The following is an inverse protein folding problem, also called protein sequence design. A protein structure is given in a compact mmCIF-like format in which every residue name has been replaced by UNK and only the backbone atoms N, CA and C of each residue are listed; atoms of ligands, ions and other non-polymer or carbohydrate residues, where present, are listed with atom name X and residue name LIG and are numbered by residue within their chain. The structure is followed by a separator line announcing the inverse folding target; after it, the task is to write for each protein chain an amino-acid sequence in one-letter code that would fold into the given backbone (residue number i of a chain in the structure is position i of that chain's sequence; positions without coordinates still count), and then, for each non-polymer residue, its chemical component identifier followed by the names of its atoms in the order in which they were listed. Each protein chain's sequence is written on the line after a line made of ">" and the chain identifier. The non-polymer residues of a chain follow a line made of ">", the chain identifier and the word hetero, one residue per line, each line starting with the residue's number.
data_IF_435373587636
#
_entry.id   IF_435373587636
#
_cell.length_a   1.000
_cell.length_b   1.000
_cell.length_c   1.000
_cell.angle_alpha   90.00
_cell.angle_beta   90.00
_cell.angle_gamma   90.00
#
_symmetry.space_group_name_H-M   'P 1'
#
loop_
_entity.id
_entity.type
_entity.pdbx_description
1 polymer ?
#
# COMPACT_ATOMS: atom_id res chain seq x y z
N UNK A 1 50.77 7.04 -71.41
CA UNK A 1 50.60 8.40 -71.17
C UNK A 1 49.25 8.56 -69.92
N UNK A 2 49.28 9.56 -69.07
CA UNK A 2 50.27 9.95 -68.19
C UNK A 2 49.11 10.46 -67.00
N UNK A 3 49.63 9.97 -65.41
CA UNK A 3 49.51 10.78 -64.69
C UNK A 3 49.15 11.79 -64.42
N UNK A 4 47.84 12.86 -63.91
CA UNK A 4 48.36 14.39 -63.08
C UNK A 4 46.90 14.47 -63.22
N UNK A 5 46.15 15.02 -62.19
CA UNK A 5 46.63 16.20 -61.21
C UNK A 5 45.64 16.24 -60.47
N UNK A 6 45.58 16.07 -58.84
CA UNK A 6 45.20 17.25 -57.54
C UNK A 6 44.02 17.26 -57.65
N UNK A 7 43.41 17.07 -56.57
CA UNK A 7 43.08 18.33 -54.97
C UNK A 7 41.76 18.58 -55.73
N UNK A 8 40.74 18.54 -54.99
CA UNK A 8 39.55 19.58 -54.73
C UNK A 8 39.10 18.76 -53.51
N UNK A 9 39.77 19.24 -52.07
CA UNK A 9 39.47 19.26 -51.17
C UNK A 9 37.96 19.59 -50.90
N UNK A 10 36.49 19.15 -50.82
CA UNK A 10 35.70 19.77 -50.33
C UNK A 10 35.28 19.56 -49.09
N UNK A 11 35.90 20.32 -47.92
CA UNK A 11 35.21 20.55 -46.99
C UNK A 11 33.57 21.08 -47.34
N UNK A 12 32.80 20.16 -46.82
CA UNK A 12 31.73 20.87 -46.24
C UNK A 12 30.82 19.90 -45.46
N UNK A 13 30.74 20.06 -44.38
CA UNK A 13 30.18 19.34 -43.48
C UNK A 13 28.84 19.06 -44.05
N UNK A 14 28.31 17.74 -43.96
CA UNK A 14 26.62 17.44 -43.81
C UNK A 14 27.31 17.16 -42.07
N UNK A 15 26.81 17.43 -41.47
CA UNK A 15 26.60 17.79 -40.25
C UNK A 15 25.31 17.54 -39.67
N UNK A 16 24.84 16.17 -39.09
CA UNK A 16 23.70 16.10 -38.32
C UNK A 16 22.75 17.28 -37.82
N UNK A 17 22.12 17.20 -38.42
CA UNK A 17 20.44 17.81 -37.67
C UNK A 17 19.63 16.27 -37.51
N UNK A 18 20.24 15.48 -35.91
CA UNK A 18 19.52 14.52 -35.74
C UNK A 18 18.62 16.10 -34.58
N UNK A 19 17.35 15.77 -35.35
CA UNK A 19 16.46 16.50 -34.71
C UNK A 19 16.11 15.57 -33.33
N UNK A 20 16.54 16.14 -32.33
CA UNK A 20 16.44 15.42 -30.94
C UNK A 20 14.82 16.10 -30.35
N UNK A 21 14.74 14.88 -30.05
CA UNK A 21 12.95 15.29 -29.85
C UNK A 21 13.50 15.88 -28.66
N UNK A 22 12.45 16.86 -28.25
CA UNK A 22 12.39 17.57 -26.73
C UNK A 22 11.50 16.68 -26.21
N UNK A 23 11.68 15.57 -25.38
CA UNK A 23 11.25 15.03 -24.60
C UNK A 23 10.55 15.89 -23.24
N UNK A 24 9.58 16.81 -23.60
CA UNK A 24 8.72 17.97 -22.74
C UNK A 24 8.41 16.67 -21.53
N UNK A 25 9.44 16.88 -20.34
CA UNK A 25 9.19 16.68 -18.65
C UNK A 25 8.24 16.64 -18.46
N UNK A 26 7.11 16.51 -18.90
CA UNK A 26 5.69 16.70 -18.02
C UNK A 26 5.81 16.59 -16.61
N UNK A 27 6.69 17.72 -15.76
CA UNK A 27 6.45 17.16 -13.94
C UNK A 27 4.92 16.92 -13.76
N UNK A 28 4.53 16.00 -13.35
CA UNK A 28 3.35 16.18 -12.93
C UNK A 28 2.93 16.29 -11.30
N UNK A 29 2.40 17.28 -10.96
CA UNK A 29 2.82 17.09 -9.55
C UNK A 29 2.13 15.79 -9.14
N UNK A 30 2.94 15.07 -8.09
CA UNK A 30 2.57 13.90 -7.93
C UNK A 30 1.87 14.01 -6.44
N UNK A 31 0.29 13.27 -5.96
CA UNK A 31 0.13 13.63 -5.09
C UNK A 31 0.62 12.73 -3.91
N UNK A 32 0.40 13.01 -2.48
CA UNK A 32 1.22 12.19 -1.85
C UNK A 32 0.61 10.64 -1.54
N UNK A 33 1.11 9.71 -1.47
CA UNK A 33 0.80 8.23 -1.10
C UNK A 33 1.39 8.28 0.28
N UNK A 34 0.30 7.92 0.87
CA UNK A 34 0.70 7.54 2.66
C UNK A 34 0.61 5.71 2.36
N UNK A 35 2.01 5.47 2.88
CA UNK A 35 1.90 3.70 2.92
C UNK A 35 2.16 3.69 4.81
N UNK A 36 1.18 3.09 5.15
CA UNK A 36 1.37 2.89 6.51
C UNK A 36 1.60 0.91 6.47
N UNK A 37 2.36 0.70 7.27
CA UNK A 37 2.77 -0.32 7.61
C UNK A 37 3.27 -0.31 8.89
N UNK A 38 3.67 -1.53 9.76
CA UNK A 38 3.58 -1.83 10.88
C UNK A 38 4.63 -3.23 10.83
N UNK A 39 5.14 -3.57 11.22
CA UNK A 39 6.30 -4.62 10.53
C UNK A 39 6.64 -5.57 12.27
N UNK A 40 5.55 -6.41 12.81
CA UNK A 40 5.97 -6.55 13.93
C UNK A 40 6.49 -8.14 14.06
N UNK A 41 7.21 -8.89 14.93
CA UNK A 41 7.97 -9.72 14.49
C UNK A 41 6.69 -10.82 14.90
N UNK A 42 6.04 -10.64 15.24
CA UNK A 42 4.64 -11.90 15.01
C UNK A 42 4.93 -13.06 14.45
N UNK A 43 4.77 -14.51 15.09
CA UNK A 43 4.39 -15.15 14.01
C UNK A 43 3.15 -15.66 13.13
N UNK A 44 2.66 -14.34 13.06
CA UNK A 44 1.20 -14.02 11.90
C UNK A 44 1.71 -12.73 11.41
N UNK A 45 0.87 -12.51 10.72
CA UNK A 45 0.43 -10.96 9.92
C UNK A 45 -0.95 -10.71 10.32
N UNK A 46 -1.24 -9.63 10.58
CA UNK A 46 -3.15 -9.35 11.08
C UNK A 46 -3.60 -8.73 9.76
N UNK A 47 -4.56 -9.88 9.18
CA UNK A 47 -4.94 -9.39 7.73
C UNK A 47 -5.41 -7.58 7.72
N UNK A 48 -5.22 -6.84 6.39
CA UNK A 48 -5.55 -6.11 6.46
C UNK A 48 -6.91 -5.54 6.69
N UNK A 49 -7.87 -6.50 6.19
CA UNK A 49 -9.62 -6.07 6.65
C UNK A 49 -9.23 -6.27 8.61
N UNK A 50 -8.57 -7.05 8.81
CA UNK A 50 -8.53 -7.19 10.62
C UNK A 50 -8.15 -6.12 11.25
N UNK A 51 -7.02 -5.21 10.96
CA UNK A 51 -6.63 -4.23 11.31
C UNK A 51 -7.42 -3.10 11.95
N UNK A 52 -8.18 -2.24 11.31
CA UNK A 52 -9.50 -1.58 10.97
C UNK A 52 -11.04 -1.96 11.21
N UNK A 53 -11.37 -2.88 11.77
CA UNK A 53 -12.61 -3.21 12.14
C UNK A 53 -13.60 -2.06 12.29
N UNK A 54 -14.79 -1.75 11.77
CA UNK A 54 -16.02 -1.47 12.63
C UNK A 54 -16.94 -2.42 12.54
N UNK A 55 -17.56 -2.91 13.84
CA UNK A 55 -18.22 -4.15 14.15
C UNK A 55 -19.85 -3.42 14.45
N UNK A 56 -20.88 -3.55 13.57
CA UNK A 56 -22.17 -2.94 13.87
C UNK A 56 -22.68 -3.64 14.78
N UNK A 57 -23.32 -3.27 16.10
CA UNK A 57 -23.76 -3.82 17.19
C UNK A 57 -25.54 -3.77 16.66
N UNK A 58 -25.38 -3.26 16.12
CA UNK A 58 -27.18 -2.67 15.55
C UNK A 58 -28.01 -1.88 16.42
N UNK A 59 -29.12 -1.61 16.75
CA UNK A 59 -30.29 -0.72 17.58
C UNK A 59 -30.85 -1.92 18.49
N UNK A 60 -30.83 -1.65 19.84
CA UNK A 60 -31.41 -2.03 21.16
C UNK A 60 -31.93 -1.33 21.53
N UNK A 61 -33.39 -2.16 21.71
CA UNK A 61 -34.23 -1.09 22.63
C UNK A 61 -34.17 -0.81 23.86
N UNK A 62 -34.12 0.17 24.35
CA UNK A 62 -33.94 0.63 25.72
C UNK A 62 -34.69 -0.36 26.84
N UNK A 63 -35.80 -0.42 26.61
CA UNK A 63 -36.36 -1.70 27.41
C UNK A 63 -36.05 -2.81 27.81
N UNK A 64 -35.14 -3.63 26.67
CA UNK A 64 -34.41 -4.49 26.94
C UNK A 64 -33.02 -4.67 27.69
N UNK A 65 -32.77 -3.73 28.01
CA UNK A 65 -31.11 -2.89 28.76
C UNK A 65 -31.95 -2.21 30.18
N UNK A 66 -33.14 -2.42 30.58
CA UNK A 66 -34.02 -1.89 31.75
C UNK A 66 -32.76 -2.08 33.13
N UNK A 67 -32.46 -3.83 33.13
CA UNK A 67 -31.91 -3.62 34.55
C UNK A 67 -30.16 -4.30 34.42
N UNK A 68 -29.10 -3.97 35.12
CA UNK A 68 -27.92 -4.57 35.69
C UNK A 68 -27.86 -5.85 35.29
N UNK A 69 -26.81 -6.03 34.39
CA UNK A 69 -26.63 -7.25 33.81
C UNK A 69 -27.40 -7.64 32.70
N UNK A 70 -28.78 -6.99 31.96
CA UNK A 70 -29.25 -7.08 30.55
C UNK A 70 -28.33 -6.94 29.75
N UNK A 71 -28.42 -8.12 28.97
CA UNK A 71 -27.42 -7.98 27.57
C UNK A 71 -28.55 -8.06 26.17
N UNK A 72 -27.69 -6.79 25.32
CA UNK A 72 -28.42 -7.16 23.78
C UNK A 72 -28.17 -8.54 23.05
N UNK A 73 -28.13 -8.36 21.61
CA UNK A 73 -28.27 -9.75 20.56
C UNK A 73 -26.65 -9.69 21.04
N UNK A 74 -25.57 -11.00 20.68
CA UNK A 74 -24.15 -11.13 20.30
C UNK A 74 -24.58 -10.89 19.01
N UNK A 75 -23.04 -9.78 18.54
CA UNK A 75 -22.09 -9.66 17.42
C UNK A 75 -21.06 -10.09 17.12
N UNK A 76 -20.87 -11.80 16.60
CA UNK A 76 -19.84 -12.05 15.98
C UNK A 76 -18.84 -11.22 14.83
N UNK A 77 -17.49 -10.96 15.08
CA UNK A 77 -16.42 -10.88 14.39
C UNK A 77 -15.16 -11.82 14.81
N UNK A 78 -14.73 -11.03 13.41
CA UNK A 78 -13.33 -12.42 13.41
C UNK A 78 -12.10 -11.40 13.20
N UNK A 79 -11.08 -11.62 13.92
CA UNK A 79 -9.15 -11.27 13.72
C UNK A 79 -8.82 -12.46 12.80
N UNK A 80 -8.68 -11.71 11.37
CA UNK A 80 -7.76 -12.74 10.51
C UNK A 80 -6.31 -12.40 10.82
N UNK A 81 -5.63 -13.74 10.91
CA UNK A 81 -4.25 -13.90 11.10
C UNK A 81 -3.88 -14.49 9.56
N UNK A 82 -2.92 -13.90 8.60
CA UNK A 82 -2.57 -14.56 7.21
C UNK A 82 -1.01 -14.66 7.37
N UNK A 83 -0.37 -15.50 6.81
CA UNK A 83 1.14 -16.39 6.95
C UNK A 83 1.68 -16.37 8.31
N UNK A 84 1.29 -17.30 9.00
CA UNK A 84 1.49 -17.98 10.63
C UNK A 84 2.25 -19.18 10.42
N UNK A 85 3.60 -18.85 11.07
CA UNK A 85 4.62 -19.78 11.22
C UNK A 85 4.46 -20.21 12.34
N UNK A 86 3.77 -21.93 12.21
CA UNK A 86 3.74 -22.61 13.60
C UNK A 86 4.92 -23.20 14.43
N UNK A 87 5.69 -22.69 13.20
CA UNK A 87 7.56 -22.97 14.22
C UNK A 87 7.74 -21.66 15.34
N UNK A 88 7.47 -20.94 14.74
CA UNK A 88 7.57 -19.17 16.19
C UNK A 88 6.69 -19.62 17.23
N UNK A 89 5.21 -19.93 16.72
CA UNK A 89 4.20 -20.20 17.89
C UNK A 89 3.51 -20.97 17.57
N UNK A 90 2.94 -21.83 18.40
CA UNK A 90 1.57 -22.54 18.23
C UNK A 90 0.10 -21.85 18.62
N UNK A 91 -0.04 -21.01 19.47
CA UNK A 91 -1.04 -20.60 19.86
C UNK A 91 -0.99 -19.08 19.50
N UNK A 92 -1.94 -18.19 18.77
CA UNK A 92 -2.63 -16.60 19.36
C UNK A 92 -3.58 -16.75 20.42
N UNK A 93 -3.20 -15.51 20.71
CA UNK A 93 -3.90 -14.77 21.96
C UNK A 93 -4.06 -13.50 21.51
N UNK A 94 -5.25 -12.61 22.01
CA UNK A 94 -5.95 -11.83 21.47
C UNK A 94 -5.80 -10.63 23.40
N UNK A 95 -5.93 -9.75 23.31
CA UNK A 95 -6.25 -8.77 24.66
C UNK A 95 -7.03 -7.44 23.85
N UNK A 96 -7.88 -7.06 24.37
CA UNK A 96 -8.57 -5.68 24.08
C UNK A 96 -9.03 -4.87 25.65
N UNK A 97 -8.10 -3.90 24.93
CA UNK A 97 -8.16 -2.36 25.88
C UNK A 97 -9.24 -1.10 25.11
N UNK A 98 -9.59 -0.73 26.68
CA UNK A 98 -10.51 0.65 25.98
C UNK A 98 -10.93 1.19 27.62
N UNK A 99 -11.21 2.79 27.00
CA UNK A 99 -11.73 3.13 28.67
C UNK A 99 -13.70 2.62 28.67
N UNK A 100 -13.91 2.12 29.93
CA UNK A 100 -15.66 2.20 30.09
C UNK A 100 -15.92 3.38 31.18
N UNK A 101 -17.22 3.39 30.38
CA UNK A 101 -17.97 4.40 30.95
C UNK A 101 -18.61 3.85 32.06
#
# INVERSE_FOLDING_TARGET
>A
MKIKTLAIVVLSALSLSSTAALADTTTVNGGTVHFKGEIVNAACAVDAGSIDQTVQLGQVRSAKLAAEGNTSSAVGFNIQLDDCDTTVATQASVAFTGTGC
#
